data_IF_012241062501
#
_entry.id   IF_012241062501
#
_cell.length_a   1.000
_cell.length_b   1.000
_cell.length_c   1.000
_cell.angle_alpha   90.00
_cell.angle_beta   90.00
_cell.angle_gamma   90.00
#
_symmetry.space_group_name_H-M   'P 1'
#
loop_
_entity.id
_entity.type
_entity.pdbx_description
1 polymer ?
#
# COMPACT_ATOMS: atom_id res chain seq x y z
N UNK A 1 1.10 4.56 -3.00
CA UNK A 1 -0.91 5.40 -2.64
C UNK A 1 -2.11 4.57 -3.39
N UNK A 2 -1.96 4.04 -4.45
CA UNK A 2 -2.84 3.45 -5.32
C UNK A 2 -2.21 2.19 -5.64
N UNK A 3 -1.58 1.05 -4.72
CA UNK A 3 -1.12 -0.21 -4.77
C UNK A 3 -2.17 -1.03 -5.46
N UNK A 4 -2.73 -1.81 -6.01
CA UNK A 4 -3.43 -2.62 -6.46
C UNK A 4 -3.48 -3.73 -7.97
N UNK A 5 -3.79 -4.89 -7.86
CA UNK A 5 -3.58 -5.86 -9.19
C UNK A 5 -3.51 -5.09 -10.68
N UNK A 6 -4.90 -4.49 -10.53
CA UNK A 6 -4.47 -3.59 -12.02
C UNK A 6 -3.35 -2.52 -12.16
N UNK A 7 -2.30 -2.56 -10.91
CA UNK A 7 -1.39 -1.52 -11.26
C UNK A 7 -0.35 -2.25 -11.16
N UNK A 8 -0.32 -3.95 -11.36
CA UNK A 8 0.82 -4.29 -11.76
C UNK A 8 0.93 -5.20 -12.47
N UNK A 9 2.00 -5.06 -13.67
CA UNK A 9 2.43 -5.59 -14.78
C UNK A 9 3.30 -6.60 -14.40
N UNK A 10 2.50 -7.45 -15.29
CA UNK A 10 3.61 -9.09 -14.79
C UNK A 10 3.69 -9.43 -16.15
N UNK A 11 4.72 -10.36 -16.85
CA UNK A 11 5.23 -10.85 -18.20
C UNK A 11 5.19 -12.16 -17.91
N UNK A 12 5.42 -13.36 -19.07
CA UNK A 12 5.05 -14.36 -19.24
C UNK A 12 6.46 -15.25 -18.24
N UNK A 13 7.13 -14.76 -17.85
CA UNK A 13 8.46 -15.13 -16.72
C UNK A 13 8.30 -14.73 -15.64
N UNK A 14 7.15 -14.40 -15.21
CA UNK A 14 6.66 -13.98 -13.67
C UNK A 14 7.57 -12.28 -13.60
N UNK A 15 7.54 -12.06 -14.29
CA UNK A 15 8.61 -10.28 -14.07
C UNK A 15 7.64 -9.61 -13.46
N UNK A 16 7.72 -8.69 -12.27
CA UNK A 16 6.47 -7.79 -11.88
C UNK A 16 7.18 -6.41 -12.08
N UNK A 17 6.29 -5.46 -12.66
CA UNK A 17 6.60 -4.03 -12.53
C UNK A 17 5.25 -3.04 -11.69
N UNK A 18 6.02 -2.69 -11.02
CA UNK A 18 4.85 -1.63 -10.57
C UNK A 18 5.16 -0.56 -11.83
N UNK A 19 2.82 0.12 -11.75
CA UNK A 19 2.85 0.98 -12.64
C UNK A 19 1.87 1.95 -11.64
N UNK A 20 1.88 3.00 -13.14
CA UNK A 20 0.70 4.20 -12.19
C UNK A 20 1.35 4.67 -11.09
N UNK A 21 2.69 5.58 -11.02
CA UNK A 21 3.09 6.29 -10.20
C UNK A 21 2.71 8.23 -10.22
N UNK A 22 1.12 8.36 -11.25
CA UNK A 22 0.49 9.28 -11.15
C UNK A 22 -0.13 9.72 -9.54
N UNK A 23 -0.11 8.95 -9.05
CA UNK A 23 -0.77 9.18 -7.71
C UNK A 23 0.34 9.26 -6.27
N UNK A 24 2.11 8.95 -6.81
CA UNK A 24 2.60 9.05 -5.93
C UNK A 24 2.63 9.85 -5.38
N UNK A 25 3.04 10.67 -3.92
CA UNK A 25 3.39 12.07 -3.32
C UNK A 25 4.09 11.67 -2.80
N UNK A 26 4.88 12.54 -1.94
CA UNK A 26 5.27 12.37 -0.66
C UNK A 26 4.16 12.02 0.56
N UNK A 27 4.88 12.22 2.29
CA UNK A 27 3.82 11.88 3.32
C UNK A 27 3.37 13.53 2.93
N UNK A 28 1.99 13.59 4.12
CA UNK A 28 1.58 14.70 4.52
C UNK A 28 0.68 15.75 3.54
N UNK A 29 0.46 15.10 2.08
CA UNK A 29 -0.72 15.76 1.14
C UNK A 29 -2.24 15.54 1.81
N UNK A 30 -3.00 16.19 1.56
CA UNK A 30 -4.72 16.32 2.10
C UNK A 30 -5.04 15.25 0.51
N UNK A 31 -5.62 14.07 1.38
CA UNK A 31 -6.66 13.16 0.09
C UNK A 31 -8.02 13.81 -0.04
N UNK A 32 -8.31 14.52 -1.26
CA UNK A 32 -9.53 14.62 -1.67
C UNK A 32 -10.20 13.01 -2.44
N UNK A 33 -11.05 13.24 -1.65
CA UNK A 33 -11.97 11.83 -1.46
C UNK A 33 -12.09 11.19 -3.24
N UNK A 34 -11.47 10.40 -3.49
CA UNK A 34 -10.74 9.66 -4.83
C UNK A 34 -11.99 8.47 -5.62
N UNK A 35 -11.96 8.11 -6.24
CA UNK A 35 -13.43 7.92 -6.79
C UNK A 35 -12.64 6.08 -7.36
N UNK A 36 -12.21 5.71 -7.03
CA UNK A 36 -11.47 4.18 -7.55
C UNK A 36 -11.78 3.60 -6.67
N UNK A 37 -11.47 2.18 -6.80
CA UNK A 37 -11.33 0.92 -5.97
C UNK A 37 -11.02 0.91 -4.98
N UNK A 38 -11.73 0.74 -3.50
CA UNK A 38 -11.55 1.02 -2.24
C UNK A 38 -10.72 -0.30 -1.17
N UNK A 39 -10.90 -1.25 -1.85
CA UNK A 39 -11.02 -2.68 -1.39
C UNK A 39 -9.23 -3.03 -0.91
N UNK A 40 -7.91 -2.15 -1.42
CA UNK A 40 -6.66 -2.01 -1.15
C UNK A 40 -6.29 -0.80 -0.44
N UNK A 41 -6.98 0.00 0.30
CA UNK A 41 -7.07 1.36 0.67
C UNK A 41 -6.68 0.99 2.28
N UNK A 42 -5.61 1.40 2.86
CA UNK A 42 -5.34 1.48 4.21
C UNK A 42 -6.76 1.72 4.98
N UNK A 43 -6.67 1.44 6.59
CA UNK A 43 -7.84 2.15 6.93
C UNK A 43 -7.51 3.33 7.85
N UNK A 44 -6.24 4.01 7.62
CA UNK A 44 -6.20 5.23 7.98
C UNK A 44 -6.44 6.22 6.60
N UNK A 45 -6.34 5.68 5.47
CA UNK A 45 -6.32 6.49 4.22
C UNK A 45 -7.89 6.27 3.92
N UNK A 46 -9.02 5.65 4.70
CA UNK A 46 -10.21 5.60 4.35
C UNK A 46 -10.94 6.66 5.41
N UNK A 47 -10.20 7.06 6.30
CA UNK A 47 -10.71 7.52 7.55
C UNK A 47 -10.01 8.87 7.72
N UNK A 48 -9.28 9.71 7.19
CA UNK A 48 -8.36 10.84 7.00
C UNK A 48 -8.26 11.14 8.27
N UNK A 49 -7.55 10.31 9.49
CA UNK A 49 -7.35 10.11 10.54
C UNK A 49 -6.15 10.21 11.24
N UNK A 50 -5.24 10.20 10.51
CA UNK A 50 -3.39 10.09 10.90
C UNK A 50 -3.29 11.03 9.82
N UNK A 51 -1.74 10.86 10.00
CA UNK A 51 -0.68 11.39 9.51
C UNK A 51 -0.86 10.04 8.67
N UNK A 52 -0.41 9.79 7.03
CA UNK A 52 0.33 8.65 6.38
C UNK A 52 1.77 8.46 5.90
N UNK A 53 1.68 7.75 6.36
CA UNK A 53 3.28 7.04 5.73
C UNK A 53 3.41 5.94 4.70
N UNK A 54 4.46 5.29 4.45
CA UNK A 54 4.91 5.14 3.54
C UNK A 54 4.26 2.95 3.40
N UNK A 55 4.03 2.98 5.33
CA UNK A 55 3.19 1.52 5.67
C UNK A 55 1.72 1.50 4.98
N UNK A 56 0.77 2.96 4.81
CA UNK A 56 -0.54 3.10 3.97
C UNK A 56 -0.04 1.72 2.32
N UNK A 57 0.94 1.43 2.02
CA UNK A 57 1.46 1.00 0.75
C UNK A 57 1.49 -0.79 1.37
N UNK A 58 2.14 -0.92 2.25
CA UNK A 58 1.93 -2.56 2.98
C UNK A 58 0.86 -2.86 3.52
N UNK A 59 -0.42 -2.26 3.63
CA UNK A 59 -1.67 -2.56 3.65
C UNK A 59 -2.29 -3.31 2.35
N UNK A 60 -1.53 -1.74 0.94
CA UNK A 60 -2.00 -2.74 -0.04
C UNK A 60 -1.55 -4.13 -0.40
N UNK A 61 -0.22 -4.22 0.00
CA UNK A 61 0.36 -5.37 -0.49
C UNK A 61 -0.09 -6.60 0.56
N UNK A 62 -0.22 -6.81 1.79
CA UNK A 62 -1.09 -7.46 2.46
C UNK A 62 -2.58 -7.83 1.65
N UNK A 63 -3.15 -6.76 1.28
CA UNK A 63 -4.53 -7.02 0.77
C UNK A 63 -4.46 -8.23 -0.69
N UNK A 64 -3.41 -7.44 -1.25
CA UNK A 64 -3.04 -8.23 -2.45
C UNK A 64 -2.20 -9.52 -2.39
N UNK A 65 -1.61 -10.09 -1.64
CA UNK A 65 -0.92 -11.06 -1.23
C UNK A 65 -2.39 -12.29 -1.19
N UNK A 66 -3.06 -11.26 -0.01
CA UNK A 66 -4.58 -12.83 1.13
C UNK A 66 -5.34 -12.73 -0.70
N UNK A 67 -5.30 -11.69 -1.51
CA UNK A 67 -6.29 -12.00 -2.95
C UNK A 67 -5.54 -13.15 -4.03
N UNK A 68 -4.20 -13.04 -3.46
CA UNK A 68 -3.45 -14.06 -4.82
C UNK A 68 -3.54 -15.47 -4.10
N UNK A 69 -3.52 -15.36 -2.99
CA UNK A 69 -3.79 -16.56 -2.24
C UNK A 69 -5.41 -17.35 -2.32
N UNK A 70 -6.15 -16.41 -1.98
CA UNK A 70 -7.52 -17.16 -1.84
C UNK A 70 -8.21 -16.83 -3.45
N UNK A 71 -8.10 -16.23 -4.67
CA UNK A 71 -8.73 -15.84 -5.54
C UNK A 71 -9.89 -14.92 -5.75
N UNK A 72 -9.63 -14.10 -4.34
CA UNK A 72 -10.84 -13.19 -4.28
C UNK A 72 -10.17 -11.46 -3.47
N UNK A 73 -10.31 -10.77 -3.52
CA UNK A 73 -10.53 -9.38 -2.93
C UNK A 73 -11.02 -9.78 -1.38
N UNK A 74 -10.09 -9.75 -0.20
CA UNK A 74 -9.99 -9.92 0.93
C UNK A 74 -10.90 -8.88 1.42
N UNK A 75 -11.17 -7.30 1.17
CA UNK A 75 -11.83 -6.47 1.24
C UNK A 75 -12.95 -5.72 0.77
N UNK A 76 -14.09 -6.06 0.82
CA UNK A 76 -14.81 -6.09 -0.57
C UNK A 76 -16.43 -4.96 0.04
N UNK A 77 -15.69 -3.23 0.34
CA UNK A 77 -16.65 -2.67 0.86
C UNK A 77 -17.12 -1.95 -0.25
N UNK A 78 -18.67 -1.58 0.05
CA UNK A 78 -19.12 -0.78 -1.23
C UNK A 78 -19.01 0.45 -0.98
N UNK A 79 -19.12 1.25 0.27
CA UNK A 79 -18.73 2.48 0.59
C UNK A 79 -17.53 2.61 1.64
N UNK A 80 -17.58 3.86 2.44
CA UNK A 80 -16.05 3.92 3.03
C UNK A 80 -16.11 3.36 4.64
N UNK A 81 -17.55 3.33 5.04
CA UNK A 81 -18.26 2.76 6.15
C UNK A 81 -17.96 1.28 6.13
N UNK A 82 -18.64 0.89 5.02
CA UNK A 82 -18.28 -0.29 4.72
C UNK A 82 -17.28 -1.36 4.65
N UNK A 83 -16.25 -0.70 4.32
CA UNK A 83 -14.87 -0.89 4.38
C UNK A 83 -14.36 -1.24 5.47
N UNK A 84 -14.43 -0.16 5.88
CA UNK A 84 -13.81 0.31 7.26
C UNK A 84 -14.71 -1.28 8.28
N UNK A 85 -15.70 -1.81 8.35
CA UNK A 85 -16.45 -2.75 8.29
C UNK A 85 -15.93 -4.02 8.24
N UNK A 86 -15.51 -4.04 6.53
CA UNK A 86 -15.30 -5.45 6.09
C UNK A 86 -13.87 -5.55 7.27
N UNK A 87 -12.93 -4.87 6.80
CA UNK A 87 -11.66 -4.60 7.78
C UNK A 87 -12.16 -4.78 8.63
N UNK A 88 -12.55 -4.59 9.94
CA UNK A 88 -12.96 -5.04 11.07
C UNK A 88 -12.99 -6.29 11.57
N UNK A 89 -14.19 -7.29 10.55
CA UNK A 89 -14.61 -8.45 10.67
C UNK A 89 -13.30 -9.48 10.59
N UNK A 90 -12.32 -8.74 10.03
CA UNK A 90 -11.16 -9.70 10.23
C UNK A 90 -9.89 -9.16 11.34
N UNK A 91 -9.63 -7.81 11.19
CA UNK A 91 -8.55 -7.62 12.14
C UNK A 91 -9.09 -7.30 13.84
N UNK A 92 -10.37 -7.46 14.00
CA UNK A 92 -11.04 -6.66 14.82
C UNK A 92 -11.11 -5.65 15.49
N UNK A 93 -12.23 -5.24 16.24
CA UNK A 93 -12.45 -3.83 16.59
C UNK A 93 -11.33 -3.44 17.34
N UNK A 94 -10.74 -1.72 17.20
CA UNK A 94 -9.36 -1.12 17.47
C UNK A 94 -9.37 -1.39 19.52
N UNK A 95 -8.30 -1.42 20.38
CA UNK A 95 -8.68 -1.06 21.54
C UNK A 95 -8.37 0.34 21.84
N UNK A 96 -9.00 0.83 23.10
CA UNK A 96 -9.31 1.97 23.62
C UNK A 96 -7.78 2.67 23.32
N UNK A 97 -6.64 2.44 23.62
CA UNK A 97 -5.53 2.84 23.41
C UNK A 97 -5.16 3.32 22.27
N UNK A 98 -5.53 2.19 20.93
CA UNK A 98 -5.56 2.98 19.24
C UNK A 98 -6.75 3.90 19.04
N UNK A 99 -7.69 3.73 19.42
CA UNK A 99 -9.08 4.83 19.31
C UNK A 99 -8.43 6.19 20.07
N UNK A 100 -7.60 6.31 21.28
CA UNK A 100 -7.08 7.82 21.46
C UNK A 100 -5.88 8.45 20.59
N UNK A 101 -5.38 7.67 20.02
CA UNK A 101 -4.39 8.00 19.07
C UNK A 101 -4.73 8.83 17.60
N UNK A 102 -6.26 8.64 17.45
CA UNK A 102 -7.23 9.27 16.45
C UNK A 102 -6.99 10.53 16.22
N UNK A 103 -6.62 11.42 15.61
CA UNK A 103 -6.90 12.61 15.49
C UNK A 103 -8.70 13.16 14.84
N UNK A 104 -9.30 12.38 14.28
CA UNK A 104 -10.83 12.66 14.08
C UNK A 104 -11.43 11.97 15.24
N UNK A 105 -13.07 12.99 16.18
CA UNK A 105 -13.31 12.93 17.14
C UNK A 105 -14.75 11.55 16.92
N UNK A 106 -14.90 12.15 15.00
CA UNK A 106 -16.00 11.42 14.18
C UNK A 106 -15.62 10.21 14.30
N UNK A 107 -13.76 9.71 13.74
CA UNK A 107 -14.24 8.13 14.02
C UNK A 107 -13.52 7.77 15.34
N UNK A 108 -13.30 8.67 16.14
CA UNK A 108 -13.73 8.15 17.39
C UNK A 108 -14.88 7.61 17.75
N UNK A 109 -15.74 8.31 17.47
CA UNK A 109 -17.75 8.42 17.93
C UNK A 109 -17.90 7.02 17.10
N UNK A 110 -17.38 7.24 15.73
CA UNK A 110 -18.07 6.05 14.77
C UNK A 110 -17.31 4.30 15.35
N UNK A 111 -16.18 4.20 15.66
CA UNK A 111 -15.33 3.12 16.05
C UNK A 111 -16.33 2.71 17.58
N UNK A 112 -16.13 3.77 18.34
CA UNK A 112 -17.14 3.27 19.73
C UNK A 112 -18.10 3.04 19.60
N UNK A 113 -19.34 3.37 18.41
CA UNK A 113 -20.41 2.66 17.94
C UNK A 113 -20.85 1.42 17.59
N UNK A 114 -19.63 0.98 16.88
CA UNK A 114 -19.43 -0.32 16.35
C UNK A 114 -19.45 -1.27 17.55
N UNK A 115 -20.11 -2.63 16.95
CA UNK A 115 -19.94 -3.99 18.14
C UNK A 115 -18.62 -3.86 17.80
N UNK A 116 -17.92 -4.56 19.75
CA UNK A 116 -16.75 -5.39 19.48
C UNK A 116 -16.88 -6.74 18.92
N UNK A 117 -15.79 -6.55 18.05
CA UNK A 117 -15.02 -7.97 17.31
C UNK A 117 -13.78 -8.04 17.50
N UNK A 118 -13.94 -9.80 17.69
CA UNK A 118 -12.56 -10.77 17.95
C UNK A 118 -11.47 -10.70 16.52
N UNK A 119 -10.40 -10.18 16.56
CA UNK A 119 -9.88 -10.61 15.38
C UNK A 119 -9.74 -11.98 14.86
N UNK A 120 -10.19 -12.30 14.23
CA UNK A 120 -9.86 -13.60 13.58
C UNK A 120 -8.69 -14.32 12.98
N UNK A 121 -8.15 -15.31 13.61
CA UNK A 121 -7.31 -16.26 12.65
C UNK A 121 -7.34 -16.19 12.10
N UNK A 122 -6.20 -15.68 11.16
CA UNK A 122 -5.49 -15.54 10.09
C UNK A 122 -5.44 -16.54 9.20
N UNK A 123 -4.84 -17.96 9.50
CA UNK A 123 -4.55 -19.11 9.61
C UNK A 123 -6.35 -19.57 9.05
N UNK A 124 -7.39 -19.66 9.82
CA UNK A 124 -8.52 -20.10 9.04
C UNK A 124 -9.01 -19.14 7.63
N UNK A 125 -8.51 -17.96 7.50
CA UNK A 125 -8.72 -17.28 6.71
C UNK A 125 -8.13 -17.84 5.58
N UNK A 126 -6.73 -18.06 5.64
CA UNK A 126 -6.13 -18.19 4.80
C UNK A 126 -5.50 -19.44 4.34
N UNK A 127 -6.84 -20.67 4.12
CA UNK A 127 -6.51 -22.34 4.10
C UNK A 127 -5.20 -22.60 3.64
N UNK A 128 -4.74 -21.70 2.54
CA UNK A 128 -4.25 -22.68 1.58
C UNK A 128 -2.83 -21.69 1.55
N UNK A 129 -2.57 -20.84 2.34
CA UNK A 129 -1.42 -20.38 2.79
C UNK A 129 -0.52 -21.06 3.61
N UNK A 130 0.81 -20.62 3.57
CA UNK A 130 1.63 -21.49 4.61
C UNK A 130 1.49 -20.67 5.67
N UNK A 131 2.64 -21.19 6.99
CA UNK A 131 2.44 -20.67 8.43
C UNK A 131 3.36 -19.58 8.17
N UNK A 132 4.26 -19.62 7.48
CA UNK A 132 4.80 -17.96 7.14
C UNK A 132 3.98 -17.12 6.19
N UNK A 133 3.74 -17.49 5.29
CA UNK A 133 2.54 -16.34 4.37
C UNK A 133 1.67 -15.81 5.21
N UNK A 134 0.83 -16.79 6.37
CA UNK A 134 0.00 -16.51 7.28
C UNK A 134 0.84 -15.22 8.30
N UNK A 135 1.85 -16.01 9.19
CA UNK A 135 3.18 -14.74 9.84
C UNK A 135 2.83 -13.61 8.77
N UNK A 136 3.36 -13.30 7.70
CA UNK A 136 3.84 -11.96 7.14
C UNK A 136 2.44 -10.97 7.24
N UNK A 137 1.20 -11.76 6.59
CA UNK A 137 0.02 -11.22 6.28
C UNK A 137 -0.32 -10.45 7.76
N UNK A 138 -0.13 -11.48 8.64
CA UNK A 138 -0.68 -10.76 10.16
C UNK A 138 0.58 -9.28 10.72
N UNK A 139 1.70 -8.98 10.48
CA UNK A 139 2.51 -8.18 10.32
C UNK A 139 2.09 -7.03 9.29
N UNK A 140 1.77 -7.59 8.16
CA UNK A 140 1.24 -6.47 7.10
C UNK A 140 -0.04 -5.76 7.49
N UNK A 141 -1.15 -6.33 7.63
CA UNK A 141 -2.48 -6.34 7.93
C UNK A 141 -2.90 -5.98 9.46
N UNK A 142 -2.20 -5.05 10.03
CA UNK A 142 -2.07 -3.75 11.30
C UNK A 142 -3.07 -2.93 11.07
N UNK A 143 -3.48 -2.87 11.94
CA UNK A 143 -4.24 -1.24 11.99
C UNK A 143 -3.78 -0.15 12.39
N UNK A 144 -2.61 -0.22 13.17
CA UNK A 144 -1.97 0.85 13.98
C UNK A 144 -0.95 0.38 12.60
N UNK A 145 -0.60 1.70 12.03
CA UNK A 145 0.15 1.88 10.85
C UNK A 145 1.81 2.21 11.63
N UNK A 146 1.87 2.13 12.68
CA UNK A 146 3.05 2.86 13.49
C UNK A 146 3.20 1.20 13.94
N UNK A 147 2.88 0.09 13.74
CA UNK A 147 3.24 -1.36 14.44
C UNK A 147 3.20 -2.12 13.22
N UNK A 148 3.04 -1.63 11.55
CA UNK A 148 2.80 -2.17 10.46
C UNK A 148 4.03 -2.26 9.83
N UNK A 149 4.47 -3.63 9.51
CA UNK A 149 5.47 -3.72 9.15
C UNK A 149 6.40 -2.82 7.91
N UNK A 150 7.29 -2.33 7.84
CA UNK A 150 7.80 -1.43 6.50
C UNK A 150 8.30 -3.04 5.39
N UNK A 151 8.47 -2.55 4.21
CA UNK A 151 8.71 -3.04 3.02
C UNK A 151 10.19 -3.89 2.95
N UNK A 152 11.39 -3.03 3.87
CA UNK A 152 12.51 -3.56 3.88
C UNK A 152 12.63 -4.86 5.00
N UNK A 153 12.06 -4.96 5.83
CA UNK A 153 11.83 -5.85 7.16
C UNK A 153 10.83 -6.74 6.61
N UNK A 154 9.75 -6.30 6.05
CA UNK A 154 9.44 -7.31 5.04
C UNK A 154 9.91 -8.29 4.36
N UNK A 155 10.80 -7.73 3.62
CA UNK A 155 11.72 -8.37 2.41
C UNK A 155 12.43 -9.55 3.45
N UNK A 156 13.35 -8.93 4.53
CA UNK A 156 13.97 -9.98 5.01
C UNK A 156 13.40 -11.00 6.25
N UNK A 157 11.83 -11.07 5.77
CA UNK A 157 11.06 -12.54 6.44
C UNK A 157 11.04 -13.28 5.93
N UNK A 158 11.25 -14.75 6.72
CA UNK A 158 11.75 -15.64 6.20
C UNK A 158 10.99 -16.77 4.94
N UNK A 159 9.22 -15.77 4.81
CA UNK A 159 8.53 -16.07 3.55
C UNK A 159 9.57 -15.83 2.32
N UNK A 160 10.48 -14.75 2.52
CA UNK A 160 11.36 -14.53 1.18
C UNK A 160 12.33 -15.12 1.11
N UNK A 161 12.99 -15.94 2.15
CA UNK A 161 14.54 -16.34 2.17
C UNK A 161 14.91 -17.04 1.25
N UNK A 162 14.10 -18.11 0.54
CA UNK A 162 14.43 -18.72 -0.87
C UNK A 162 14.51 -17.86 -2.09
N UNK A 163 14.37 -16.64 -1.95
CA UNK A 163 14.32 -15.88 -3.34
C UNK A 163 14.62 -14.26 -3.33
N UNK A 164 15.37 -13.80 -2.04
CA UNK A 164 15.64 -12.82 -1.93
C UNK A 164 17.20 -12.78 -1.71
N UNK A 165 17.43 -11.87 -2.70
CA UNK A 165 18.90 -11.34 -3.65
C UNK A 165 19.21 -10.03 -2.42
N UNK A 166 20.01 -10.02 -1.61
CA UNK A 166 20.68 -8.89 -1.09
C UNK A 166 21.34 -7.65 -2.28
N UNK A 167 21.79 -7.91 -3.41
CA UNK A 167 22.26 -7.30 -4.59
C UNK A 167 21.29 -6.83 -5.50
N UNK A 168 20.26 -7.06 -5.56
CA UNK A 168 18.77 -6.72 -5.79
C UNK A 168 18.26 -5.05 -4.84
N UNK A 169 18.68 -5.36 -3.77
CA UNK A 169 17.96 -4.26 -2.53
C UNK A 169 18.85 -2.96 -2.62
N UNK A 170 18.34 -2.45 -4.06
CA UNK A 170 19.13 -0.99 -4.17
C UNK A 170 17.87 0.12 -3.72
N UNK A 171 18.77 0.65 -2.89
CA UNK A 171 17.95 2.15 -2.91
C UNK A 171 18.28 3.22 -4.00
N UNK A 172 16.72 3.95 -4.20
CA UNK A 172 16.79 4.73 -5.15
C UNK A 172 17.07 6.16 -4.75
N UNK A 173 17.96 7.28 -5.62
CA UNK A 173 18.49 8.89 -5.09
C UNK A 173 16.99 8.84 -4.26
N UNK A 174 16.90 10.20 -3.96
CA UNK A 174 16.07 10.87 -3.42
C UNK A 174 15.15 11.70 -4.60
N UNK A 175 13.58 11.63 -4.60
CA UNK A 175 13.01 11.94 -5.40
C UNK A 175 12.99 13.53 -4.88
N UNK A 176 13.25 14.68 -5.67
CA UNK A 176 12.93 15.90 -5.32
C UNK A 176 11.64 16.33 -5.81
N UNK A 177 10.62 16.25 -4.49
CA UNK A 177 9.13 16.59 -4.52
C UNK A 177 9.05 18.19 -4.15
N UNK A 178 10.12 19.30 -4.27
CA UNK A 178 9.66 20.28 -4.56
C UNK A 178 8.50 21.21 -5.42
N UNK A 179 8.37 20.79 -6.13
CA UNK A 179 7.56 20.57 -7.71
C UNK A 179 6.01 20.19 -7.22
N UNK A 180 6.12 19.36 -6.42
CA UNK A 180 4.77 18.32 -6.49
C UNK A 180 3.32 18.97 -5.54
N UNK A 181 3.91 20.36 -4.89
CA UNK A 181 3.17 20.95 -3.85
C UNK A 181 2.50 22.31 -4.18
N UNK A 182 3.24 22.95 -5.65
CA UNK A 182 3.76 24.09 -6.19
C UNK A 182 1.64 24.58 -6.70
N UNK A 183 1.67 25.76 -6.57
CA UNK A 183 0.46 26.46 -6.96
C UNK A 183 0.98 27.00 -8.36
N UNK A 184 0.91 26.52 -9.46
CA UNK A 184 1.59 27.09 -10.40
C UNK A 184 0.54 26.89 -11.40
N UNK A 185 0.17 28.50 -12.85
CA UNK A 185 -0.51 28.40 -13.68
C UNK A 185 -0.22 27.67 -14.18
N UNK A 186 -1.40 27.27 -15.26
CA UNK A 186 -1.17 26.21 -16.21
C UNK A 186 0.00 26.32 -17.27
N UNK A 187 0.39 27.76 -17.84
CA UNK A 187 1.33 27.87 -18.76
C UNK A 187 3.13 26.94 -18.04
N UNK A 188 3.24 27.43 -16.96
CA UNK A 188 4.42 27.26 -16.05
C UNK A 188 4.40 25.69 -16.29
N UNK A 189 3.10 24.74 -15.61
CA UNK A 189 3.31 23.81 -15.64
C UNK A 189 3.78 22.89 -17.02
N UNK A 190 3.14 23.67 -18.28
CA UNK A 190 3.37 22.94 -19.85
C UNK A 190 5.04 23.22 -19.82
N UNK A 191 5.81 24.75 -19.19
CA UNK A 191 7.20 24.65 -19.41
C UNK A 191 8.17 23.97 -18.54
N UNK A 192 7.59 23.61 -17.46
CA UNK A 192 8.83 22.49 -16.43
C UNK A 192 8.37 21.18 -17.16
N UNK A 193 7.13 20.42 -17.63
CA UNK A 193 7.12 19.33 -18.21
C UNK A 193 7.65 19.59 -19.97
N UNK A 194 8.08 20.69 -20.44
CA UNK A 194 8.33 20.32 -21.88
C UNK A 194 10.06 20.16 -21.62
N UNK A 195 10.60 21.15 -20.25
CA UNK A 195 12.02 21.00 -19.97
C UNK A 195 12.19 19.50 -19.33
N UNK A 196 11.68 18.88 -18.74
CA UNK A 196 12.07 17.14 -18.12
C UNK A 196 12.23 16.50 -19.61
N UNK A 197 10.95 16.93 -20.63
CA UNK A 197 11.01 15.99 -22.25
C UNK A 197 12.56 16.07 -22.81
N UNK A 198 12.57 17.83 -22.82
CA UNK A 198 14.23 18.18 -23.35
C UNK A 198 15.15 17.41 -22.38
N UNK A 199 15.24 17.36 -21.11
CA UNK A 199 16.59 16.50 -20.66
C UNK A 199 16.76 15.11 -20.38
N UNK A 200 15.36 14.08 -20.67
CA UNK A 200 15.19 12.82 -20.93
C UNK A 200 16.70 12.54 -21.61
N UNK A 201 17.42 11.26 -20.52
CA UNK A 201 17.85 10.81 -21.47
C UNK A 201 17.63 9.28 -21.42
N UNK A 202 17.92 8.33 -22.49
CA UNK A 202 17.58 7.15 -22.50
C UNK A 202 18.53 6.71 -21.89
N UNK A 203 17.94 5.27 -20.97
CA UNK A 203 19.39 4.60 -20.45
C UNK A 203 20.34 4.07 -21.17
N UNK A 204 21.17 3.75 -20.84
CA UNK A 204 22.31 3.06 -21.55
C UNK A 204 22.16 1.82 -21.18
N UNK A 205 21.93 0.84 -22.57
CA UNK A 205 21.34 -0.62 -22.88
C UNK A 205 22.88 -1.22 -22.56
N UNK A 206 23.47 -1.90 -21.60
CA UNK A 206 24.63 -2.84 -21.67
C UNK A 206 23.96 -3.57 -22.38
N UNK A 207 24.62 -4.18 -23.51
CA UNK A 207 24.64 -5.21 -24.64
C UNK A 207 24.21 -5.92 -24.35
N UNK A 208 22.82 -6.57 -24.12
CA UNK A 208 22.26 -7.76 -24.25
C UNK A 208 23.12 -8.88 -24.45
N UNK A 209 23.70 -9.98 -23.78
CA UNK A 209 24.22 -11.36 -23.83
C UNK A 209 23.31 -11.64 -25.12
N UNK A 210 23.49 -11.94 -26.26
CA UNK A 210 23.43 -12.92 -27.27
C UNK A 210 24.14 -14.00 -26.67
N UNK A 211 22.52 -14.79 -25.79
CA UNK A 211 23.43 -16.44 -25.68
C UNK A 211 22.94 -16.60 -27.56
N UNK A 212 23.80 -17.33 -28.30
CA UNK A 212 23.81 -18.26 -29.42
C UNK A 212 23.74 -19.42 -29.27
#
# INVERSE_FOLDING_TARGET
QDLKPGNLAVNEDCELKILDFGLARHTDSEMTGYVVTRWYRAPEVILNWMHYTQTVDIWSVGCIMAEMITGRPLFKGNDHLDQLTEIMKITGTPTQDFVQKLHSQDAKNYIKSLPKVQKKDFASILKYASPLAVNLLEKMLVLDAEKRVTAAEALMHPYFEPIHDPEEDIEAEKYDDTFDNMDLPLDEWKRITYKEILNFKPPQTSDSKETA
#
